data_IF_209915177211
#
_entry.id   IF_209915177211
#
_cell.length_a   1.000
_cell.length_b   1.000
_cell.length_c   1.000
_cell.angle_alpha   90.00
_cell.angle_beta   90.00
_cell.angle_gamma   90.00
#
_symmetry.space_group_name_H-M   'P 1'
#
loop_
_entity.id
_entity.type
_entity.pdbx_description
1 polymer ?
#
# COMPACT_ATOMS: atom_id res chain seq x y z
N UNK A 1 -24.53 8.81 13.38
CA UNK A 1 -23.50 7.37 14.41
C UNK A 1 -23.39 5.96 13.39
N UNK A 2 -24.50 5.74 13.11
CA UNK A 2 -24.24 4.89 12.02
C UNK A 2 -22.99 4.54 10.65
N UNK A 3 -22.84 5.45 10.22
CA UNK A 3 -21.86 5.76 9.15
C UNK A 3 -20.44 5.78 10.06
N UNK A 4 -20.54 6.30 11.30
CA UNK A 4 -18.73 6.50 11.22
C UNK A 4 -18.45 5.00 12.18
N UNK A 5 -19.34 4.14 12.55
CA UNK A 5 -19.04 2.35 12.71
C UNK A 5 -18.28 1.84 11.22
N UNK A 6 -19.27 2.35 10.15
CA UNK A 6 -19.32 1.62 9.00
C UNK A 6 -17.57 2.09 8.40
N UNK A 7 -17.27 2.94 8.44
CA UNK A 7 -16.22 3.64 7.61
C UNK A 7 -14.84 3.45 8.98
N UNK A 8 -14.79 3.63 10.33
CA UNK A 8 -14.19 3.43 11.30
C UNK A 8 -13.50 1.50 11.00
N UNK A 9 -14.57 0.56 10.98
CA UNK A 9 -14.03 -0.75 11.12
C UNK A 9 -12.88 -0.65 10.00
N UNK A 10 -12.77 -0.35 8.24
CA UNK A 10 -12.20 -0.99 7.56
C UNK A 10 -10.91 -0.23 7.47
N UNK A 11 -11.31 1.38 8.11
CA UNK A 11 -10.32 1.78 8.32
C UNK A 11 -9.15 1.43 9.35
N UNK A 12 -9.66 0.96 10.87
CA UNK A 12 -8.94 -0.06 11.72
C UNK A 12 -8.26 -1.42 11.04
N UNK A 13 -9.34 -2.25 10.25
CA UNK A 13 -8.45 -3.15 9.64
C UNK A 13 -7.71 -3.02 8.65
N UNK A 14 -7.52 -1.72 7.87
CA UNK A 14 -6.56 -1.17 6.96
C UNK A 14 -5.29 -1.04 7.86
N UNK A 15 -5.50 -0.51 8.91
CA UNK A 15 -4.26 0.11 9.35
C UNK A 15 -3.58 -1.26 10.24
N UNK A 16 -4.75 -1.63 10.64
CA UNK A 16 -4.17 -3.55 11.43
C UNK A 16 -3.00 -3.83 10.26
N UNK A 17 -3.86 -4.09 9.22
CA UNK A 17 -2.92 -4.59 7.58
C UNK A 17 -1.99 -3.84 7.50
N UNK A 18 -1.60 -2.64 7.38
CA UNK A 18 -0.49 -2.18 7.25
C UNK A 18 0.72 -2.34 8.32
N UNK A 19 0.66 -2.86 9.57
CA UNK A 19 1.41 -3.25 10.13
C UNK A 19 1.96 -4.38 10.03
N UNK A 20 1.56 -5.56 9.26
CA UNK A 20 2.24 -6.55 9.08
C UNK A 20 3.03 -6.57 7.86
N UNK A 21 4.77 -7.26 7.95
CA UNK A 21 6.03 -6.78 7.16
C UNK A 21 5.95 -7.95 6.53
N UNK A 22 5.72 -9.17 7.00
CA UNK A 22 5.24 -10.88 6.22
C UNK A 22 4.08 -10.81 5.31
N UNK A 23 4.17 -10.79 4.17
CA UNK A 23 3.27 -10.75 2.82
C UNK A 23 2.72 -12.35 3.26
N UNK A 24 3.18 -13.51 3.63
CA UNK A 24 2.54 -14.62 3.80
C UNK A 24 1.72 -14.47 4.88
N UNK A 25 2.28 -13.90 6.18
CA UNK A 25 1.30 -14.36 7.33
C UNK A 25 -0.02 -12.93 7.40
N UNK A 26 0.34 -11.38 6.30
CA UNK A 26 -0.82 -11.03 5.92
C UNK A 26 -1.89 -11.87 5.11
N UNK A 27 -1.08 -12.67 4.58
CA UNK A 27 -2.61 -13.71 3.27
C UNK A 27 -2.95 -14.46 4.50
N UNK A 28 -2.38 -14.97 5.29
CA UNK A 28 -2.66 -15.98 6.35
C UNK A 28 -4.55 -15.39 7.06
N UNK A 29 -3.93 -13.87 7.49
CA UNK A 29 -4.53 -13.53 8.38
C UNK A 29 -6.10 -12.58 7.59
N UNK A 30 -5.80 -12.30 5.96
CA UNK A 30 -7.14 -12.32 5.67
C UNK A 30 -7.93 -13.21 5.32
N UNK A 31 -7.23 -14.34 4.86
CA UNK A 31 -7.98 -15.94 4.70
C UNK A 31 -8.54 -16.03 5.64
N UNK A 32 -8.55 -15.85 6.82
CA UNK A 32 -8.91 -15.67 8.37
C UNK A 32 -10.08 -14.84 8.28
N UNK A 33 -9.85 -13.70 7.35
CA UNK A 33 -11.07 -12.79 8.39
C UNK A 33 -12.14 -12.85 6.65
N UNK A 34 -11.81 -13.33 5.62
CA UNK A 34 -12.33 -12.79 4.45
C UNK A 34 -13.69 -13.56 4.11
N UNK A 35 -14.16 -14.40 5.19
CA UNK A 35 -15.86 -14.81 4.92
C UNK A 35 -16.72 -14.52 6.17
N UNK A 36 -15.97 -13.22 7.13
CA UNK A 36 -16.79 -12.23 7.98
C UNK A 36 -16.80 -11.32 8.07
N UNK A 37 -15.94 -10.90 6.51
CA UNK A 37 -15.77 -9.79 5.56
C UNK A 37 -17.01 -10.03 4.27
N UNK A 38 -16.78 -10.87 3.91
CA UNK A 38 -18.03 -11.11 2.56
C UNK A 38 -19.09 -11.58 3.47
N UNK A 39 -19.60 -11.71 4.58
CA UNK A 39 -21.30 -11.84 5.62
C UNK A 39 -20.93 -10.22 5.95
N UNK A 40 -20.38 -9.42 6.26
CA UNK A 40 -20.34 -8.08 6.28
C UNK A 40 -20.94 -7.34 5.28
N UNK A 41 -19.99 -7.34 3.79
CA UNK A 41 -20.41 -7.41 2.42
C UNK A 41 -21.44 -7.01 1.91
N UNK A 42 -22.28 -9.01 2.19
CA UNK A 42 -23.43 -9.33 1.81
C UNK A 42 -24.51 -8.47 2.33
N UNK A 43 -24.14 -8.31 4.05
CA UNK A 43 -25.97 -7.60 4.62
C UNK A 43 -25.39 -5.91 3.93
N UNK A 44 -24.31 -5.55 4.22
CA UNK A 44 -24.19 -3.95 3.87
C UNK A 44 -24.98 -3.68 2.41
N UNK A 45 -24.60 -4.80 1.49
CA UNK A 45 -24.77 -4.57 0.20
C UNK A 45 -26.80 -4.68 0.42
N UNK A 46 -27.19 -5.50 0.99
CA UNK A 46 -28.71 -6.16 0.74
C UNK A 46 -29.64 -4.64 1.33
N UNK A 47 -28.86 -3.94 2.88
CA UNK A 47 -29.51 -3.20 3.24
C UNK A 47 -29.30 -1.77 2.20
N UNK A 48 -27.73 -1.20 1.28
CA UNK A 48 -28.39 -0.21 0.52
C UNK A 48 -28.68 -0.79 -0.50
N UNK A 49 -29.43 -1.97 -1.22
CA UNK A 49 -30.36 -1.88 -2.07
C UNK A 49 -31.70 -1.93 -1.44
N UNK A 50 -31.68 -2.31 -0.49
CA UNK A 50 -33.77 -1.60 0.07
C UNK A 50 -33.69 -0.07 0.53
N UNK A 51 -32.74 0.28 0.60
CA UNK A 51 -32.90 1.81 0.91
C UNK A 51 -32.67 2.59 -0.25
N UNK A 52 -32.21 2.43 -1.38
CA UNK A 52 -31.95 3.46 -2.59
C UNK A 52 -30.44 3.35 -2.27
N UNK A 53 -29.55 3.27 -1.10
CA UNK A 53 -27.85 3.78 -0.30
C UNK A 53 -27.35 3.22 -2.09
N UNK A 54 -27.11 3.00 -3.10
CA UNK A 54 -26.20 2.37 -3.78
C UNK A 54 -24.61 3.10 -3.86
N UNK A 55 -24.67 4.64 -3.53
CA UNK A 55 -22.95 4.77 -2.90
C UNK A 55 -22.04 4.00 -2.28
N UNK A 56 -23.05 3.43 -1.24
CA UNK A 56 -22.44 2.46 0.05
C UNK A 56 -21.64 1.14 -0.96
N UNK A 57 -22.29 0.70 -2.22
CA UNK A 57 -22.01 -0.12 -2.90
C UNK A 57 -20.33 -0.04 -3.20
N UNK A 58 -20.38 1.10 -4.10
CA UNK A 58 -18.69 1.52 -4.35
C UNK A 58 -18.19 1.46 -3.60
N UNK A 59 -17.94 1.95 -1.82
CA UNK A 59 -17.65 2.15 -1.03
C UNK A 59 -16.74 0.80 -0.59
N UNK A 60 -17.67 0.19 -0.30
CA UNK A 60 -17.40 -1.77 0.14
C UNK A 60 -17.14 -2.65 -0.47
N UNK A 61 -17.56 -2.60 -1.53
CA UNK A 61 -16.95 -3.23 -2.63
C UNK A 61 -15.52 -3.29 -3.20
N UNK A 62 -15.03 -1.80 -3.14
CA UNK A 62 -13.70 -1.95 -3.68
C UNK A 62 -12.71 -2.60 -2.39
N UNK A 63 -12.84 -2.10 -1.30
CA UNK A 63 -12.35 -2.88 -0.29
C UNK A 63 -12.11 -4.53 -0.31
N UNK A 64 -13.59 -5.18 -0.46
CA UNK A 64 -13.93 -6.41 -0.39
C UNK A 64 -12.94 -6.95 -1.91
N UNK A 65 -13.18 -6.11 -2.63
CA UNK A 65 -12.45 -7.35 -3.55
C UNK A 65 -10.99 -6.94 -4.15
N UNK A 66 -10.11 -6.29 -3.21
CA UNK A 66 -8.90 -6.46 -3.01
C UNK A 66 -8.81 -7.59 -1.66
N UNK A 67 -9.36 -7.94 -0.43
CA UNK A 67 -9.09 -8.99 0.13
C UNK A 67 -9.43 -10.01 -0.28
N UNK A 68 -10.59 -10.44 -1.43
CA UNK A 68 -10.43 -11.27 -2.15
C UNK A 68 -9.21 -11.68 -3.08
N UNK A 69 -9.17 -10.33 -3.53
CA UNK A 69 -7.61 -10.89 -4.60
C UNK A 69 -6.55 -11.34 -3.56
N UNK A 70 -6.45 -10.78 -2.16
CA UNK A 70 -5.02 -11.17 -1.48
C UNK A 70 -5.29 -12.41 -1.08
N UNK A 71 -6.57 -12.61 -0.88
CA UNK A 71 -7.14 -14.12 -0.34
C UNK A 71 -6.72 -15.15 -1.24
N UNK A 72 -6.63 -14.80 -2.40
CA UNK A 72 -6.42 -15.93 -3.52
C UNK A 72 -5.50 -15.65 -4.27
N UNK A 73 -5.08 -14.67 -4.38
CA UNK A 73 -3.57 -14.42 -4.98
C UNK A 73 -2.46 -15.40 -4.77
N UNK A 74 -1.85 -15.86 -5.45
CA UNK A 74 -0.99 -16.42 -5.65
C UNK A 74 0.47 -15.68 -5.27
N UNK A 75 1.32 -15.93 -4.54
CA UNK A 75 2.93 -15.72 -3.92
C UNK A 75 3.28 -15.40 -5.36
N UNK A 76 4.16 -14.44 -5.48
CA UNK A 76 4.72 -14.06 -6.56
C UNK A 76 6.55 -13.78 -6.41
N UNK A 77 6.96 -13.89 -7.50
CA UNK A 77 8.32 -13.97 -7.18
C UNK A 77 8.68 -13.10 -5.44
N UNK A 78 8.67 -11.31 -5.99
CA UNK A 78 8.63 -10.60 -4.97
C UNK A 78 8.44 -11.07 -3.47
N UNK A 79 7.17 -11.27 -3.28
CA UNK A 79 6.33 -11.48 -1.60
C UNK A 79 7.10 -12.85 -1.20
N UNK A 80 7.39 -13.99 -2.07
CA UNK A 80 8.90 -15.16 -1.80
C UNK A 80 9.83 -14.07 -1.05
N UNK A 81 10.40 -13.19 -1.85
CA UNK A 81 11.71 -12.66 -1.55
C UNK A 81 11.53 -12.01 -0.66
N UNK A 82 10.29 -11.49 0.00
CA UNK A 82 10.03 -10.04 0.93
C UNK A 82 10.07 -10.96 2.45
N UNK A 83 9.43 -12.32 1.80
CA UNK A 83 9.14 -13.19 3.18
C UNK A 83 10.79 -13.77 3.80
N UNK A 84 11.36 -13.76 2.83
CA UNK A 84 12.66 -13.91 3.44
C UNK A 84 13.78 -13.08 3.79
N UNK A 85 13.48 -11.85 3.50
CA UNK A 85 14.26 -10.81 4.57
C UNK A 85 13.55 -10.09 5.22
N UNK A 86 12.31 -10.53 5.49
CA UNK A 86 11.82 -10.26 6.72
C UNK A 86 12.06 -11.57 7.85
N UNK A 87 12.51 -12.66 7.32
CA UNK A 87 13.25 -13.50 8.00
C UNK A 87 14.07 -14.40 7.38
N UNK A 88 15.03 -14.43 7.37
CA UNK A 88 16.25 -15.08 6.50
C UNK A 88 16.48 -16.19 7.09
N UNK A 89 16.08 -16.88 7.94
CA UNK A 89 16.32 -18.33 8.79
C UNK A 89 15.42 -19.11 8.32
N UNK A 90 14.47 -18.73 7.39
CA UNK A 90 13.66 -20.06 7.00
C UNK A 90 13.02 -19.07 5.23
N UNK A 91 12.86 -20.54 4.64
CA UNK A 91 12.67 -20.34 3.34
C UNK A 91 11.17 -19.61 3.00
N UNK A 92 11.71 -18.37 2.40
CA UNK A 92 10.20 -17.66 1.95
C UNK A 92 9.37 -17.98 1.45
N UNK A 93 9.66 -19.04 0.40
CA UNK A 93 8.33 -20.31 -0.34
C UNK A 93 7.85 -21.14 0.73
N UNK A 94 8.67 -22.14 1.32
CA UNK A 94 8.71 -23.40 2.26
C UNK A 94 8.03 -23.25 3.42
N UNK A 95 8.76 -21.90 4.19
CA UNK A 95 9.34 -21.72 5.68
C UNK A 95 10.04 -23.06 5.82
N UNK A 96 10.87 -23.53 5.35
CA UNK A 96 11.43 -24.90 5.54
C UNK A 96 12.77 -24.00 6.64
N UNK A 97 13.43 -24.31 7.75
CA UNK A 97 14.78 -23.87 8.45
C UNK A 97 15.65 -23.83 7.11
N UNK A 98 16.10 -23.01 6.98
CA UNK A 98 17.83 -22.98 6.24
C UNK A 98 19.02 -22.84 6.99
N UNK A 99 18.77 -22.99 8.07
CA UNK A 99 19.98 -22.80 9.59
C UNK A 99 20.80 -23.78 8.81
N UNK A 100 22.37 -23.75 8.84
CA UNK A 100 22.94 -24.52 8.27
C UNK A 100 23.17 -25.15 6.22
N UNK A 101 22.11 -24.32 5.76
CA UNK A 101 21.91 -24.22 4.43
C UNK A 101 23.36 -23.65 3.69
N UNK A 102 23.86 -24.47 2.80
CA UNK A 102 25.06 -23.83 2.21
C UNK A 102 25.12 -24.10 1.12
N UNK A 103 23.78 -24.73 0.02
CA UNK A 103 23.19 -25.11 -1.62
C UNK A 103 23.13 -23.76 -2.29
N UNK A 104 22.48 -22.78 -1.24
CA UNK A 104 21.88 -21.77 -2.13
C UNK A 104 20.29 -22.17 -2.64
N UNK A 105 20.13 -22.91 -2.31
CA UNK A 105 19.07 -23.91 -3.00
C UNK A 105 18.07 -24.43 -1.65
N UNK A 106 16.81 -24.29 -1.24
CA UNK A 106 15.51 -24.86 -0.39
C UNK A 106 15.84 -26.21 -1.06
N UNK A 107 16.17 -27.25 0.66
CA UNK A 107 15.74 -28.74 -0.04
C UNK A 107 14.99 -29.31 -0.06
N UNK A 108 13.73 -28.96 0.58
CA UNK A 108 12.15 -29.04 0.56
C UNK A 108 11.48 -28.63 -0.47
N UNK A 109 11.56 -27.20 -1.19
CA UNK A 109 10.83 -26.90 -2.38
C UNK A 109 11.27 -26.91 -3.34
N UNK A 110 12.93 -26.68 -3.58
CA UNK A 110 13.27 -26.28 -4.93
C UNK A 110 13.91 -24.98 -4.63
N UNK A 111 13.13 -23.77 -4.20
CA UNK A 111 13.34 -22.37 -3.96
C UNK A 111 14.90 -21.95 -4.31
N UNK A 112 15.12 -21.20 -5.09
CA UNK A 112 16.39 -20.78 -5.32
C UNK A 112 16.92 -19.15 -4.24
N UNK A 113 17.45 -19.63 -2.78
CA UNK A 113 17.74 -18.77 -1.93
C UNK A 113 18.34 -17.53 -2.49
N UNK A 114 17.68 -16.20 -2.44
CA UNK A 114 18.51 -15.09 -2.80
C UNK A 114 20.12 -14.85 -2.40
N UNK A 115 21.08 -13.97 -2.59
CA UNK A 115 22.02 -13.68 -1.82
C UNK A 115 21.52 -12.28 -0.78
N UNK A 116 22.63 -12.88 0.44
CA UNK A 116 22.25 -11.80 1.29
C UNK A 116 22.36 -10.59 1.06
N UNK A 117 23.19 -9.61 0.20
CA UNK A 117 22.83 -8.70 -0.66
C UNK A 117 21.71 -8.71 -1.44
N UNK A 118 20.63 -9.49 -1.61
CA UNK A 118 19.98 -8.84 -2.55
C UNK A 118 18.81 -8.24 -1.83
N UNK A 119 18.45 -6.60 -2.34
CA UNK A 119 18.18 -5.40 -2.00
C UNK A 119 16.36 -5.61 -2.88
N UNK A 120 15.87 -5.16 -1.65
CA UNK A 120 14.37 -4.97 -2.35
C UNK A 120 13.95 -3.99 -1.82
N UNK A 121 12.61 -3.10 -2.34
CA UNK A 121 12.35 -2.20 -2.21
C UNK A 121 11.46 -2.16 -1.13
N UNK A 122 11.63 -0.87 -0.16
CA UNK A 122 11.02 -1.00 1.47
C UNK A 122 9.72 -0.67 0.89
N UNK A 123 8.86 -1.22 1.50
CA UNK A 123 7.01 -0.64 0.94
C UNK A 123 6.89 0.77 2.12
N UNK A 124 7.94 0.89 2.93
CA UNK A 124 7.54 1.79 3.98
C UNK A 124 8.23 3.26 3.05
N UNK A 125 8.88 3.25 2.08
CA UNK A 125 9.74 4.15 1.67
C UNK A 125 9.43 5.68 1.48
N UNK A 126 7.67 5.80 1.30
CA UNK A 126 7.00 6.71 0.64
C UNK A 126 6.38 7.29 2.07
N UNK A 127 6.75 6.80 3.20
CA UNK A 127 6.50 7.20 4.85
C UNK A 127 6.98 7.76 4.84
N UNK A 128 7.88 9.40 4.88
CA UNK A 128 8.45 10.17 4.58
C UNK A 128 8.88 10.35 6.51
N UNK A 129 7.89 9.97 7.49
CA UNK A 129 7.38 10.88 8.33
C UNK A 129 8.27 9.16 9.11
N UNK A 130 8.16 8.47 9.13
CA UNK A 130 9.07 6.99 9.09
C UNK A 130 10.30 6.64 9.08
N UNK A 131 10.73 7.11 7.69
CA UNK A 131 12.17 6.77 7.34
C UNK A 131 12.32 7.56 6.33
N UNK A 132 13.53 8.68 6.80
CA UNK A 132 13.51 9.49 5.78
C UNK A 132 14.64 8.96 4.53
N UNK A 133 15.82 8.26 4.72
CA UNK A 133 16.16 7.65 3.56
C UNK A 133 15.77 6.90 2.74
N UNK A 134 15.64 6.68 1.75
CA UNK A 134 15.65 5.71 0.51
C UNK A 134 16.50 4.36 0.88
N UNK A 135 16.45 3.23 0.99
CA UNK A 135 17.34 1.91 0.63
C UNK A 135 18.02 1.27 -0.60
N UNK A 136 16.85 0.98 -1.07
CA UNK A 136 16.14 0.87 -2.69
C UNK A 136 15.28 0.99 -3.38
N UNK A 137 15.42 1.30 -4.36
CA UNK A 137 13.75 1.72 -5.72
C UNK A 137 14.14 1.27 -6.98
N UNK A 138 13.17 0.12 -7.21
CA UNK A 138 13.11 -0.71 -8.33
C UNK A 138 13.62 0.06 -9.80
N UNK A 139 12.92 1.08 -9.68
CA UNK A 139 12.86 2.18 -10.77
C UNK A 139 12.33 3.43 -10.64
N UNK A 140 13.32 4.08 -10.42
CA UNK A 140 13.72 5.97 -9.60
C UNK A 140 13.17 6.94 -10.41
N UNK A 141 12.83 6.11 -11.46
CA UNK A 141 12.60 7.41 -13.18
C UNK A 141 11.11 7.39 -13.10
N UNK A 142 10.53 6.26 -13.25
CA UNK A 142 8.92 6.18 -13.06
C UNK A 142 8.35 6.62 -11.86
N UNK A 143 8.93 5.97 -10.60
CA UNK A 143 8.77 7.02 -9.45
C UNK A 143 8.82 8.71 -9.00
N UNK A 144 9.69 9.28 -9.67
CA UNK A 144 9.96 10.44 -9.54
C UNK A 144 8.59 10.85 -10.60
N UNK A 145 8.52 10.58 -12.13
CA UNK A 145 7.95 11.48 -12.57
C UNK A 145 5.92 10.91 -12.60
N UNK A 146 5.74 9.63 -11.46
CA UNK A 146 4.62 9.33 -10.74
C UNK A 146 3.94 10.48 -10.00
N UNK A 147 5.43 11.06 -8.91
CA UNK A 147 4.89 11.61 -8.00
C UNK A 147 5.02 13.48 -8.39
N UNK A 148 5.67 13.38 -9.31
CA UNK A 148 5.80 14.62 -9.57
C UNK A 148 4.68 15.01 -10.43
N UNK A 149 3.85 14.09 -11.19
CA UNK A 149 2.35 14.22 -11.39
C UNK A 149 1.48 14.39 -11.18
N UNK A 150 1.74 13.36 -9.85
CA UNK A 150 0.50 13.46 -9.53
C UNK A 150 0.27 14.68 -8.61
N UNK A 151 1.73 15.21 -7.89
CA UNK A 151 1.74 16.34 -7.16
C UNK A 151 1.05 17.88 -7.99
N UNK A 152 1.67 17.55 -9.13
CA UNK A 152 0.57 18.41 -10.01
C UNK A 152 -0.50 18.43 -10.32
N UNK A 153 -1.39 17.82 -10.69
CA UNK A 153 -2.65 17.18 -10.29
C UNK A 153 -3.40 17.69 -9.19
N UNK A 154 -2.38 17.33 -8.09
CA UNK A 154 -3.23 17.46 -6.97
C UNK A 154 -3.41 19.48 -6.46
N UNK A 155 -2.46 19.72 -6.87
CA UNK A 155 -2.00 21.51 -6.58
C UNK A 155 -2.74 22.04 -7.45
N UNK A 156 -3.29 21.61 -9.10
CA UNK A 156 -4.22 21.61 -9.69
C UNK A 156 -5.80 22.34 -9.55
N UNK A 157 -6.08 21.10 -8.52
CA UNK A 157 -7.89 20.30 -8.53
C UNK A 157 -7.87 21.18 -7.22
N UNK A 158 -6.72 21.51 -5.96
CA UNK A 158 -7.31 22.09 -4.50
C UNK A 158 -7.97 23.77 -5.10
N UNK A 159 -7.14 24.42 -5.76
CA UNK A 159 -7.66 25.51 -6.27
C UNK A 159 -8.99 25.64 -7.45
N UNK A 160 -8.91 24.83 -8.34
CA UNK A 160 -10.18 24.60 -9.09
C UNK A 160 -11.39 24.02 -8.26
N UNK A 161 -11.24 23.24 -7.16
CA UNK A 161 -12.64 23.19 -6.62
C UNK A 161 -13.26 24.31 -5.65
N UNK A 162 -12.25 25.15 -5.31
CA UNK A 162 -12.42 26.71 -4.75
C UNK A 162 -12.94 27.79 -5.58
N UNK A 163 -12.77 27.84 -7.06
CA UNK A 163 -13.07 28.47 -7.80
C UNK A 163 -14.22 28.40 -8.43
N UNK A 164 -14.77 27.08 -8.45
CA UNK A 164 -15.27 26.56 -9.24
C UNK A 164 -16.78 26.48 -8.73
N UNK A 165 -16.85 26.40 -7.47
CA UNK A 165 -18.54 27.15 -6.74
C UNK A 165 -18.19 27.94 -5.77
N UNK A 166 -17.63 29.20 -5.50
CA UNK A 166 -17.92 30.11 -4.44
C UNK A 166 -18.91 30.62 -3.39
N UNK A 167 -20.12 29.87 -4.08
CA UNK A 167 -21.35 29.96 -3.03
C UNK A 167 -21.81 28.69 -2.43
N UNK A 168 -21.03 27.56 -2.64
CA UNK A 168 -21.59 25.78 -1.91
C UNK A 168 -21.90 26.16 -0.75
N UNK A 169 -23.11 25.23 -0.26
CA UNK A 169 -23.85 25.47 1.46
C UNK A 169 -22.75 24.81 1.80
N UNK A 170 -21.90 24.21 1.43
CA UNK A 170 -21.13 22.89 2.27
C UNK A 170 -19.15 23.40 2.17
N UNK A 171 -19.56 24.93 2.35
CA UNK A 171 -18.27 25.59 2.72
C UNK A 171 -16.92 24.98 3.29
N UNK A 172 -17.58 23.97 4.42
CA UNK A 172 -17.14 23.24 5.47
C UNK A 172 -15.81 22.19 4.88
N UNK A 173 -16.85 21.77 4.24
CA UNK A 173 -16.87 19.98 3.16
C UNK A 173 -15.41 21.00 1.77
N UNK A 174 -16.01 22.11 1.41
CA UNK A 174 -14.95 22.25 0.41
C UNK A 174 -13.90 22.81 0.98
N UNK A 175 -13.57 23.27 2.01
CA UNK A 175 -12.23 23.70 2.66
C UNK A 175 -11.51 22.24 2.90
N UNK A 176 -12.18 21.25 3.72
CA UNK A 176 -11.91 20.16 4.10
C UNK A 176 -10.78 19.48 2.61
N UNK A 177 -11.59 19.22 1.79
CA UNK A 177 -11.57 18.55 0.48
C UNK A 177 -10.05 19.56 -0.02
N UNK A 178 -9.84 21.26 0.14
CA UNK A 178 -8.69 21.38 -0.51
C UNK A 178 -7.54 21.14 0.57
N UNK A 179 -7.70 20.88 1.53
CA UNK A 179 -6.69 20.65 3.05
C UNK A 179 -6.47 19.04 2.61
N UNK A 180 -6.67 18.15 2.38
CA UNK A 180 -6.69 16.81 1.50
C UNK A 180 -5.61 17.25 0.44
N UNK A 181 -6.15 17.69 -0.58
CA UNK A 181 -5.49 17.88 -1.36
C UNK A 181 -3.48 18.76 -1.43
N UNK A 182 -3.56 19.27 -0.60
CA UNK A 182 -2.83 20.28 0.27
C UNK A 182 -1.34 19.25 0.74
N UNK A 183 -2.42 17.96 1.62
CA UNK A 183 -1.64 17.38 1.92
C UNK A 183 -1.16 16.02 1.04
N UNK A 184 -2.40 16.02 -0.17
CA UNK A 184 -1.50 14.90 -0.69
C UNK A 184 -0.35 15.08 -1.59
N UNK A 185 -0.42 16.84 -1.92
CA UNK A 185 0.43 17.60 -2.80
C UNK A 185 1.88 17.98 -1.31
N UNK A 186 1.66 18.17 -0.52
CA UNK A 186 2.96 18.01 0.47
C UNK A 186 3.81 16.44 0.19
N UNK A 187 2.81 15.80 0.63
CA UNK A 187 3.40 14.03 0.46
C UNK A 187 4.04 13.77 -0.83
N UNK A 188 3.33 13.74 -2.23
CA UNK A 188 4.18 14.15 -3.43
C UNK A 188 5.72 15.18 -3.40
N UNK A 189 5.52 16.30 -3.20
CA UNK A 189 6.74 16.95 -3.18
C UNK A 189 7.58 16.46 -2.60
N UNK A 190 7.47 16.44 -1.31
CA UNK A 190 8.83 15.69 -0.38
C UNK A 190 9.17 14.33 -0.79
N UNK A 191 8.40 13.36 -1.70
CA UNK A 191 8.76 12.12 -2.08
C UNK A 191 9.48 12.61 -3.41
N UNK A 192 9.28 13.78 -4.31
CA UNK A 192 9.60 13.42 -5.49
C UNK A 192 11.41 14.24 -4.97
N UNK A 193 11.06 15.18 -3.83
CA UNK A 193 12.93 15.60 -3.63
C UNK A 193 13.73 14.31 -3.12
N UNK A 194 13.32 13.59 -2.30
CA UNK A 194 13.93 12.50 -1.73
C UNK A 194 14.55 10.76 -2.81
N UNK A 195 13.26 10.99 -3.91
CA UNK A 195 13.92 10.32 -5.16
C UNK A 195 14.80 10.92 -5.64
N UNK A 196 14.70 12.30 -6.22
CA UNK A 196 15.58 13.01 -7.02
C UNK A 196 17.22 13.14 -5.84
N UNK A 197 17.22 13.07 -4.85
CA UNK A 197 18.29 12.78 -3.99
C UNK A 197 18.93 11.31 -4.09
N UNK A 198 18.07 10.49 -3.86
CA UNK A 198 18.26 8.91 -4.23
C UNK A 198 19.12 8.59 -5.76
N UNK A 199 18.42 8.80 -6.79
CA UNK A 199 18.93 9.15 -8.37
C UNK A 199 20.55 10.02 -8.02
N UNK A 200 20.66 11.29 -7.31
CA UNK A 200 21.48 11.49 -7.51
C UNK A 200 22.55 11.16 -6.75
N UNK A 201 22.67 10.64 -5.96
CA UNK A 201 23.43 9.61 -5.01
C UNK A 201 24.06 8.71 -5.58
N UNK A 202 23.06 7.69 -6.42
CA UNK A 202 23.50 6.84 -7.37
C UNK A 202 24.20 6.83 -8.49
N UNK A 203 23.98 8.20 -8.66
CA UNK A 203 25.02 8.66 -10.15
C UNK A 203 26.37 8.67 -9.64
N UNK A 204 26.54 9.55 -8.92
CA UNK A 204 27.92 9.60 -7.94
C UNK A 204 28.80 8.54 -7.35
N UNK A 205 27.32 7.52 -6.95
CA UNK A 205 28.47 6.14 -6.46
C UNK A 205 29.09 5.13 -7.28
N UNK A 206 28.43 5.73 -9.01
CA UNK A 206 28.69 4.11 -10.16
C UNK A 206 29.99 5.15 -10.89
N UNK A 207 31.38 4.62 -10.14
CA UNK A 207 32.09 5.09 -11.20
C UNK A 207 31.78 4.66 -12.81
N UNK A 208 32.01 5.48 -13.04
CA UNK A 208 32.38 5.18 -14.93
C UNK A 208 33.60 4.30 -15.40
#
# INVERSE_FOLDING_TARGET
MHVILVIAIPLLVAIIYQGWRSTRKRQLFVRRLFWFELAVWFAISCYALLNGAYWLLILITIPFLDSARSTFRKSNEKDLLQNFVDDPRHCGQCEYDLTGNVSGTCPECGWNIPDENTMIEDDNWTKWWIKWEIGYLEHPQKQLHFHALLGLVSIAIGPWILLSDPHHPYFGYTLFLVALFALLFLNCAINTIRIWAYIKKQRDSSPD
#
